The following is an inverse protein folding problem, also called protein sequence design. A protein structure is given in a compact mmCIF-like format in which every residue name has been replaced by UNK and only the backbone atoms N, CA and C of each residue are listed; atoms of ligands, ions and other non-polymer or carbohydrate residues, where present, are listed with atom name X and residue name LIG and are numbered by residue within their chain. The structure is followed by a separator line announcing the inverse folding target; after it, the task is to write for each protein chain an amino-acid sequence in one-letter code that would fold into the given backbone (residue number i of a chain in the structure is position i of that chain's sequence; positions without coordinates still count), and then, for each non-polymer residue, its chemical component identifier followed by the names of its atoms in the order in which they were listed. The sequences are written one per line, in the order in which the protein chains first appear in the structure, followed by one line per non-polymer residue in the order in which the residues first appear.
data_IF_118938913464
#
_entry.id   IF_118938913464
#
_cell.length_a   1.000
_cell.length_b   1.000
_cell.length_c   1.000
_cell.angle_alpha   90.00
_cell.angle_beta   90.00
_cell.angle_gamma   90.00
#
_symmetry.space_group_name_H-M   'P 1'
#
loop_
_entity.id
_entity.type
_entity.pdbx_description
1 polymer ?
#
# COMPACT_ATOMS: atom_id res chain seq x y z
N UNK A 1 -18.13 15.39 -4.01
CA UNK A 1 -17.41 16.05 -5.23
C UNK A 1 -16.53 16.79 -4.79
N UNK A 2 -15.24 16.44 -4.40
CA UNK A 2 -14.30 16.90 -4.25
C UNK A 2 -14.21 17.72 -5.82
N UNK A 3 -14.50 18.83 -6.37
CA UNK A 3 -14.16 19.61 -7.18
C UNK A 3 -12.42 20.11 -7.56
N UNK A 4 -11.83 19.14 -7.55
CA UNK A 4 -10.50 19.89 -7.29
C UNK A 4 -10.01 21.25 -8.35
N UNK A 5 -9.75 22.07 -8.29
CA UNK A 5 -9.35 23.24 -9.61
C UNK A 5 -8.34 23.56 -9.22
N UNK A 6 -7.21 23.07 -10.36
CA UNK A 6 -5.61 23.02 -10.24
C UNK A 6 -5.49 24.04 -11.36
N UNK A 7 -4.49 25.43 -10.71
CA UNK A 7 -3.86 26.31 -11.28
C UNK A 7 -2.65 26.80 -11.50
N UNK A 8 -1.93 26.68 -12.98
CA UNK A 8 -0.99 27.10 -12.51
C UNK A 8 -0.35 28.96 -12.58
N UNK A 9 0.85 29.60 -12.02
CA UNK A 9 0.63 30.25 -11.24
C UNK A 9 1.94 31.40 -12.35
N UNK A 10 2.87 30.87 -13.41
CA UNK A 10 3.70 31.09 -13.72
C UNK A 10 3.98 30.60 -15.27
N UNK A 11 3.42 31.16 -16.27
CA UNK A 11 4.23 32.98 -16.23
C UNK A 11 2.99 33.54 -15.96
N UNK A 12 1.63 33.02 -16.07
CA UNK A 12 0.37 33.91 -15.82
C UNK A 12 -0.31 32.80 -15.34
N UNK A 13 -1.47 33.48 -14.42
CA UNK A 13 -2.74 32.40 -13.99
C UNK A 13 -3.57 31.59 -14.63
N UNK A 14 -3.25 30.32 -14.98
CA UNK A 14 -4.34 29.80 -16.37
C UNK A 14 -4.94 28.81 -15.26
N UNK A 15 -5.95 28.24 -15.42
CA UNK A 15 -6.91 27.42 -14.95
C UNK A 15 -6.13 25.91 -15.64
N UNK A 16 -5.53 25.47 -14.85
CA UNK A 16 -5.14 23.84 -15.50
C UNK A 16 -6.47 22.47 -15.43
N UNK A 17 -7.26 22.38 -16.74
CA UNK A 17 -7.79 21.93 -17.10
C UNK A 17 -7.86 20.50 -16.91
N UNK A 18 -8.22 19.23 -15.97
CA UNK A 18 -7.76 18.40 -16.12
C UNK A 18 -9.09 17.14 -16.52
N UNK A 19 -8.41 16.40 -17.95
CA UNK A 19 -9.40 15.73 -18.42
C UNK A 19 -9.32 14.27 -18.44
N UNK A 20 -10.61 13.46 -18.07
CA UNK A 20 -10.29 11.65 -18.24
C UNK A 20 -10.25 11.98 -19.55
N UNK A 21 -8.68 10.81 -19.97
CA UNK A 21 -8.15 10.47 -21.15
C UNK A 21 -9.30 9.31 -22.09
N UNK A 22 -9.11 9.60 -23.29
CA UNK A 22 -9.79 9.09 -24.21
C UNK A 22 -9.64 8.03 -24.16
N UNK A 23 -8.89 7.20 -24.28
CA UNK A 23 -7.97 5.96 -24.18
C UNK A 23 -7.63 5.10 -22.86
N UNK A 24 -8.20 4.20 -22.03
CA UNK A 24 -7.83 3.71 -20.97
C UNK A 24 -6.57 2.88 -21.19
N UNK A 25 -5.95 2.23 -22.41
CA UNK A 25 -4.41 2.05 -22.20
C UNK A 25 -3.48 2.57 -22.91
N UNK A 26 -3.78 4.42 -22.80
CA UNK A 26 -3.15 5.00 -23.08
C UNK A 26 -2.76 5.57 -21.32
N UNK A 27 -3.78 5.54 -20.45
CA UNK A 27 -3.09 5.36 -18.99
C UNK A 27 -2.81 4.58 -18.29
N UNK A 28 -2.82 3.32 -18.79
CA UNK A 28 -2.41 2.09 -18.43
C UNK A 28 -0.88 2.22 -18.50
N UNK A 29 -0.69 2.72 -19.91
CA UNK A 29 0.80 2.51 -20.59
C UNK A 29 1.57 3.69 -19.42
N UNK A 30 0.97 4.74 -19.26
CA UNK A 30 1.38 5.87 -18.54
C UNK A 30 2.16 5.36 -16.85
N UNK A 31 0.87 4.85 -16.65
CA UNK A 31 1.45 4.04 -15.11
C UNK A 31 2.41 3.00 -15.23
N UNK A 32 1.95 1.63 -16.09
CA UNK A 32 2.72 0.73 -15.77
C UNK A 32 4.39 1.46 -16.16
N UNK A 33 4.68 2.23 -17.33
CA UNK A 33 5.98 3.02 -16.87
C UNK A 33 6.88 4.00 -16.17
N UNK A 34 5.62 4.29 -15.18
CA UNK A 34 6.14 5.17 -14.13
C UNK A 34 5.64 4.29 -12.72
N UNK A 35 5.48 3.36 -12.24
CA UNK A 35 4.49 2.33 -11.74
C UNK A 35 5.02 2.56 -9.85
N UNK A 36 6.50 2.78 -10.10
CA UNK A 36 7.46 2.64 -8.81
C UNK A 36 7.33 4.26 -8.71
N UNK A 37 7.19 5.44 -9.46
CA UNK A 37 7.09 6.62 -9.28
C UNK A 37 5.40 7.10 -8.78
N UNK A 38 4.77 6.41 -9.15
CA UNK A 38 3.77 7.38 -8.49
C UNK A 38 3.23 6.30 -7.45
N UNK A 39 3.07 4.95 -7.35
CA UNK A 39 2.99 4.22 -6.32
C UNK A 39 3.57 3.46 -5.51
N UNK A 40 4.73 3.34 -5.50
CA UNK A 40 6.08 2.26 -5.24
C UNK A 40 5.82 1.24 -5.33
N UNK A 41 5.07 1.00 -6.53
CA UNK A 41 5.40 -0.32 -6.80
C UNK A 41 6.31 -0.60 -8.16
N UNK A 42 6.44 -2.06 -8.26
CA UNK A 42 7.57 -2.40 -9.41
C UNK A 42 6.66 -3.19 -10.41
N UNK A 43 6.43 -2.87 -11.50
CA UNK A 43 5.96 -3.15 -12.59
C UNK A 43 6.70 -4.73 -13.06
N UNK A 44 5.23 -6.13 -12.96
CA UNK A 44 5.66 -6.92 -13.00
C UNK A 44 4.79 -7.57 -15.33
N UNK A 45 3.77 -7.40 -14.66
CA UNK A 45 3.30 -7.82 -16.22
C UNK A 45 1.94 -7.21 -16.71
N UNK A 46 1.63 -6.97 -17.97
CA UNK A 46 0.78 -6.32 -18.59
C UNK A 46 -0.56 -7.10 -19.18
N UNK A 47 -1.70 -7.26 -19.20
CA UNK A 47 -2.58 -7.92 -19.94
C UNK A 47 -2.44 -9.83 -19.59
N UNK A 48 -1.97 -9.96 -18.21
CA UNK A 48 -1.66 -10.76 -17.65
C UNK A 48 -3.11 -11.88 -17.99
N UNK A 49 -3.52 -13.14 -19.04
CA UNK A 49 -4.21 -13.67 -19.16
C UNK A 49 -4.64 -14.93 -17.75
N UNK A 50 -5.79 -14.85 -16.85
CA UNK A 50 -5.83 -16.05 -16.06
C UNK A 50 -6.94 -17.15 -16.39
N UNK A 51 -7.03 -17.97 -16.23
CA UNK A 51 -7.99 -18.97 -16.20
C UNK A 51 -8.29 -19.37 -14.41
N UNK A 52 -9.55 -18.96 -14.19
CA UNK A 52 -10.13 -19.08 -12.80
C UNK A 52 -10.70 -20.67 -12.78
N UNK A 53 -10.41 -21.37 -12.56
CA UNK A 53 -11.26 -23.23 -12.17
C UNK A 53 -12.06 -22.76 -10.87
N UNK A 54 -13.04 -21.89 -10.87
CA UNK A 54 -14.48 -22.57 -9.79
C UNK A 54 -15.17 -23.09 -9.68
N UNK A 55 -15.43 -24.05 -8.64
CA UNK A 55 -16.86 -24.90 -8.42
C UNK A 55 -17.76 -24.99 -9.08
N UNK A 56 -17.89 -23.66 -9.98
CA UNK A 56 -19.26 -23.35 -10.57
C UNK A 56 -19.03 -23.30 -12.49
N UNK A 57 -17.79 -22.78 -12.69
CA UNK A 57 -17.72 -23.04 -14.09
C UNK A 57 -16.12 -21.93 -14.09
N UNK A 58 -15.82 -22.32 -15.57
CA UNK A 58 -14.38 -22.11 -15.99
C UNK A 58 -14.04 -20.77 -16.65
N UNK A 59 -13.87 -18.97 -16.01
CA UNK A 59 -13.81 -17.81 -15.97
C UNK A 59 -12.35 -17.47 -16.30
N UNK A 60 -12.29 -17.07 -18.05
CA UNK A 60 -11.21 -16.77 -18.46
C UNK A 60 -11.56 -15.09 -18.00
N UNK A 61 -10.15 -14.80 -17.64
CA UNK A 61 -9.77 -13.04 -16.53
C UNK A 61 -8.77 -12.84 -17.49
N UNK A 62 -8.85 -11.56 -17.46
CA UNK A 62 -7.24 -10.90 -18.22
C UNK A 62 -6.84 -9.62 -17.13
N UNK A 63 -5.86 -9.77 -16.31
CA UNK A 63 -5.81 -8.40 -15.49
C UNK A 63 -5.35 -7.60 -16.32
N UNK A 64 -5.57 -6.57 -16.17
CA UNK A 64 -4.43 -5.07 -17.05
C UNK A 64 -3.54 -5.12 -16.75
N UNK A 65 -2.58 -4.88 -15.34
CA UNK A 65 -1.50 -4.71 -14.53
C UNK A 65 -1.24 -5.44 -13.25
N UNK A 66 -0.17 -6.16 -13.31
CA UNK A 66 0.21 -6.57 -12.03
C UNK A 66 1.49 -5.89 -11.73
N UNK A 67 1.94 -6.30 -10.44
CA UNK A 67 2.85 -5.22 -10.08
C UNK A 67 2.95 -5.84 -8.43
N UNK A 68 4.26 -5.59 -7.97
CA UNK A 68 4.69 -5.83 -6.64
C UNK A 68 5.30 -4.65 -5.77
N UNK A 69 4.52 -4.07 -4.71
CA UNK A 69 4.46 -3.28 -3.92
C UNK A 69 5.81 -2.77 -2.99
N UNK A 70 6.22 -1.94 -2.26
CA UNK A 70 7.82 -1.68 -1.59
C UNK A 70 7.47 -2.55 -0.20
N UNK A 71 6.59 -3.26 0.15
CA UNK A 71 5.96 -4.32 1.24
C UNK A 71 6.54 -5.64 0.81
N UNK A 72 6.84 -5.80 -0.47
CA UNK A 72 6.74 -7.11 -1.36
C UNK A 72 5.41 -7.76 -1.53
N UNK A 73 3.93 -6.82 -1.30
CA UNK A 73 2.76 -7.43 -1.26
C UNK A 73 2.35 -7.31 -2.88
N UNK A 74 1.77 -8.35 -3.42
CA UNK A 74 1.36 -8.69 -4.68
C UNK A 74 0.23 -7.78 -4.79
N UNK A 75 0.00 -6.71 -5.99
CA UNK A 75 -0.75 -6.01 -6.29
C UNK A 75 -1.39 -5.88 -7.74
N UNK A 76 -2.44 -6.21 -7.91
CA UNK A 76 -3.69 -5.74 -8.92
C UNK A 76 -3.75 -4.71 -9.41
N UNK A 77 -3.64 -3.49 -11.08
CA UNK A 77 -4.35 -2.79 -11.03
C UNK A 77 -5.39 -3.54 -11.74
N UNK A 78 -6.94 -2.65 -12.17
CA UNK A 78 -7.91 -2.29 -12.72
C UNK A 78 -8.04 -1.53 -13.46
N UNK A 79 -8.07 -0.60 -14.80
CA UNK A 79 -8.21 0.34 -14.97
C UNK A 79 -9.90 0.37 -15.99
N UNK A 80 -10.04 1.54 -15.75
CA UNK A 80 -11.61 2.35 -16.06
C UNK A 80 -11.48 3.22 -16.79
N UNK A 81 -12.15 3.62 -18.09
CA UNK A 81 -12.66 4.62 -18.61
C UNK A 81 -13.74 5.01 -18.12
N UNK A 82 -15.34 4.50 -17.65
CA UNK A 82 -16.34 5.45 -17.00
C UNK A 82 -16.87 4.89 -15.76
N UNK A 83 -18.21 5.45 -14.93
CA UNK A 83 -17.73 5.00 -14.01
C UNK A 83 -19.44 4.08 -13.79
N UNK A 84 -19.34 3.28 -14.79
CA UNK A 84 -20.76 2.95 -14.57
C UNK A 84 -20.47 0.88 -14.91
N UNK A 85 -18.66 0.74 -14.77
CA UNK A 85 -18.35 -0.60 -15.41
C UNK A 85 -18.12 -0.98 -13.32
N UNK A 86 -18.39 -2.56 -13.40
CA UNK A 86 -18.26 -3.26 -12.34
C UNK A 86 -16.88 -3.36 -11.69
N UNK A 87 -16.04 -2.61 -11.60
CA UNK A 87 -14.62 -2.77 -11.42
C UNK A 87 -14.06 -3.17 -9.87
N UNK A 88 -15.09 -3.20 -9.11
CA UNK A 88 -14.90 -3.52 -7.89
C UNK A 88 -14.84 -5.17 -8.00
N UNK A 89 -15.77 -5.53 -8.63
CA UNK A 89 -16.14 -7.26 -9.10
C UNK A 89 -14.92 -7.84 -9.40
N UNK A 90 -14.72 -7.23 -10.58
CA UNK A 90 -13.62 -7.46 -11.51
C UNK A 90 -12.24 -7.77 -10.38
N UNK A 91 -11.62 -6.76 -10.02
CA UNK A 91 -10.71 -6.69 -8.82
C UNK A 91 -11.04 -7.57 -8.10
N UNK A 92 -12.15 -7.99 -7.09
CA UNK A 92 -12.20 -9.10 -6.28
C UNK A 92 -12.08 -10.28 -6.82
N UNK A 93 -12.55 -10.21 -8.47
CA UNK A 93 -12.13 -12.11 -8.74
C UNK A 93 -10.61 -12.29 -8.76
N UNK A 94 -9.94 -10.85 -8.93
CA UNK A 94 -8.45 -10.71 -9.54
C UNK A 94 -7.59 -11.22 -8.25
N UNK A 95 -8.12 -10.41 -7.29
CA UNK A 95 -7.64 -10.83 -5.89
C UNK A 95 -7.88 -12.24 -5.34
N UNK A 96 -8.82 -12.87 -5.54
CA UNK A 96 -9.18 -14.19 -4.97
C UNK A 96 -8.70 -15.28 -6.29
N UNK A 97 -8.39 -15.30 -7.63
CA UNK A 97 -7.17 -15.42 -8.39
C UNK A 97 -6.09 -15.56 -7.73
N UNK A 98 -5.43 -14.00 -7.48
CA UNK A 98 -3.93 -14.34 -6.85
C UNK A 98 -3.96 -14.90 -5.39
N UNK A 99 -4.46 -15.29 -4.57
CA UNK A 99 -4.52 -15.84 -4.04
C UNK A 99 -4.60 -17.58 -3.98
N UNK A 100 -5.38 -17.76 -4.54
CA UNK A 100 -5.60 -19.29 -5.15
C UNK A 100 -4.42 -19.37 -5.98
N UNK A 101 -3.57 -18.71 -6.74
CA UNK A 101 -2.87 -18.83 -7.48
C UNK A 101 -1.10 -18.49 -7.19
N UNK A 102 -0.72 -18.59 -5.69
CA UNK A 102 0.15 -17.95 -5.35
C UNK A 102 1.53 -18.36 -6.03
N UNK A 103 1.68 -19.37 -6.53
CA UNK A 103 2.94 -20.17 -7.39
C UNK A 103 3.03 -19.57 -8.67
N UNK A 104 1.62 -19.43 -9.07
CA UNK A 104 1.68 -18.79 -10.41
C UNK A 104 2.27 -17.53 -10.46
N UNK A 105 1.87 -16.04 -9.70
CA UNK A 105 2.45 -15.39 -9.45
C UNK A 105 3.86 -14.88 -8.74
N UNK A 106 4.41 -16.06 -7.71
CA UNK A 106 5.48 -16.65 -7.49
C UNK A 106 6.93 -16.06 -9.10
N UNK A 107 6.64 -17.42 -9.61
CA UNK A 107 6.89 -17.49 -11.43
C UNK A 107 7.38 -16.29 -11.70
N UNK A 108 6.15 -15.47 -11.87
CA UNK A 108 6.06 -14.20 -12.71
C UNK A 108 7.53 -13.41 -12.25
N UNK A 109 7.26 -13.01 -10.81
CA UNK A 109 8.22 -12.15 -9.89
C UNK A 109 9.48 -13.31 -10.45
N UNK A 110 9.91 -14.31 -9.78
CA UNK A 110 11.18 -15.10 -10.33
C UNK A 110 11.69 -14.60 -11.33
N UNK A 111 10.65 -14.56 -12.89
CA UNK A 111 11.49 -14.78 -13.92
C UNK A 111 11.59 -12.77 -14.09
N UNK A 112 11.30 -12.15 -13.27
CA UNK A 112 11.77 -10.63 -14.02
C UNK A 112 12.29 -9.86 -12.42
N UNK A 113 12.32 -10.43 -11.10
CA UNK A 113 13.26 -9.72 -10.65
C UNK A 113 14.31 -11.05 -9.57
N UNK A 114 13.75 -12.07 -10.31
CA UNK A 114 14.65 -13.26 -9.40
C UNK A 114 14.40 -14.10 -8.31
N UNK A 115 15.28 -15.15 -7.92
CA UNK A 115 14.81 -15.55 -6.44
C UNK A 115 14.82 -15.03 -5.61
N UNK A 116 15.76 -14.16 -5.16
CA UNK A 116 15.16 -13.18 -3.59
C UNK A 116 13.93 -12.30 -3.34
N UNK A 117 13.69 -12.11 -4.87
CA UNK A 117 12.88 -10.92 -4.26
C UNK A 117 11.31 -11.86 -4.64
N UNK A 118 11.28 -13.20 -5.27
CA UNK A 118 10.10 -14.28 -4.88
C UNK A 118 9.94 -14.64 -3.98
N UNK A 119 11.01 -14.88 -3.33
CA UNK A 119 11.24 -15.90 -1.95
C UNK A 119 10.73 -15.14 -0.91
N UNK A 120 10.49 -13.58 -0.69
CA UNK A 120 10.27 -12.32 0.05
C UNK A 120 9.09 -12.13 -0.38
N UNK A 121 8.16 -12.39 -1.15
CA UNK A 121 6.94 -11.81 -1.65
C UNK A 121 6.09 -12.19 -0.07
N UNK A 122 5.41 -11.15 0.68
CA UNK A 122 4.39 -11.31 1.66
C UNK A 122 2.87 -10.97 0.97
N UNK A 123 2.71 -11.96 1.55
CA UNK A 123 0.88 -12.32 1.47
C UNK A 123 -0.04 -11.96 2.24
N UNK A 124 0.66 -11.13 3.21
CA UNK A 124 -0.38 -11.13 4.24
C UNK A 124 -1.55 -9.78 3.52
N UNK A 125 -1.16 -9.07 2.73
CA UNK A 125 -2.12 -7.60 2.39
C UNK A 125 -1.99 -7.49 0.99
N UNK A 126 -1.89 -8.55 0.13
CA UNK A 126 -2.19 -8.30 -1.62
C UNK A 126 -3.37 -7.36 -1.74
N UNK A 127 -3.24 -6.79 -2.96
CA UNK A 127 -4.05 -5.63 -2.83
C UNK A 127 -4.30 -5.01 -4.02
N UNK A 128 -5.91 -4.47 -4.25
CA UNK A 128 -6.46 -4.37 -5.56
C UNK A 128 -6.57 -2.75 -5.95
N UNK A 129 -6.22 -2.06 -7.14
CA UNK A 129 -6.00 -0.82 -6.93
C UNK A 129 -6.31 -0.33 -8.70
N UNK A 130 -8.22 0.06 -8.34
CA UNK A 130 -9.04 0.12 -9.13
C UNK A 130 -8.73 1.80 -9.64
N UNK A 131 -8.61 2.07 -10.88
CA UNK A 131 -7.80 3.58 -11.75
C UNK A 131 -9.29 3.77 -12.19
N UNK A 132 -9.89 5.27 -12.68
CA UNK A 132 -10.44 5.89 -13.13
C UNK A 132 -10.79 7.10 -13.32
N UNK A 133 -11.96 7.59 -13.97
CA UNK A 133 -11.57 9.26 -14.17
C UNK A 133 -12.80 9.30 -13.27
N UNK A 134 -13.73 8.46 -12.65
CA UNK A 134 -15.10 8.83 -11.63
C UNK A 134 -15.22 7.41 -11.55
N UNK A 135 -16.11 7.19 -10.21
CA UNK A 135 -16.76 6.63 -9.60
C UNK A 135 -18.21 6.45 -8.86
N UNK A 136 -19.18 5.98 -8.82
CA UNK A 136 -20.24 5.92 -9.10
C UNK A 136 -20.09 6.15 -7.02
N UNK A 137 -21.43 6.61 -6.41
CA UNK A 137 -21.82 6.29 -5.11
C UNK A 137 -22.15 5.20 -4.58
N UNK A 138 -22.62 4.37 -5.47
CA UNK A 138 -22.58 2.88 -5.10
C UNK A 138 -21.00 2.07 -4.85
N UNK A 139 -20.41 2.17 -5.61
CA UNK A 139 -18.94 1.90 -5.48
C UNK A 139 -18.58 2.48 -4.13
N UNK A 140 -18.30 3.48 -3.80
CA UNK A 140 -17.59 4.12 -2.87
C UNK A 140 -18.41 3.27 -1.42
N UNK A 141 -20.31 3.32 -1.52
CA UNK A 141 -20.52 2.32 -0.18
C UNK A 141 -20.50 0.84 -0.19
N UNK A 142 -20.25 0.59 -1.56
CA UNK A 142 -19.84 -1.44 -1.78
C UNK A 142 -18.19 -1.49 -0.83
N UNK A 143 -17.36 -0.62 -1.28
CA UNK A 143 -16.09 -0.84 -0.64
C UNK A 143 -16.09 -0.66 0.87
N UNK A 144 -16.90 0.29 1.46
CA UNK A 144 -17.16 0.36 3.23
C UNK A 144 -17.78 -0.95 3.79
N UNK A 145 -18.49 -1.87 2.85
CA UNK A 145 -19.27 -3.14 3.53
C UNK A 145 -17.99 -4.56 3.24
N UNK A 146 -17.01 -4.11 1.84
CA UNK A 146 -16.07 -4.88 2.23
C UNK A 146 -14.62 -5.11 2.52
N UNK A 147 -14.38 -5.91 3.07
CA UNK A 147 -13.52 -6.18 4.26
C UNK A 147 -12.16 -6.67 3.57
N UNK A 148 -11.61 -6.18 2.35
CA UNK A 148 -10.96 -6.33 1.56
C UNK A 148 -10.02 -5.52 0.56
N UNK A 149 -8.70 -5.30 0.74
CA UNK A 149 -7.55 -4.26 0.17
C UNK A 149 -7.68 -3.83 -0.96
N UNK A 150 -8.66 -3.20 -1.13
CA UNK A 150 -9.21 -2.54 -2.31
C UNK A 150 -9.18 -0.56 -2.58
N UNK A 151 -8.16 -0.25 -3.35
CA UNK A 151 -8.12 1.25 -3.41
C UNK A 151 -8.86 1.57 -4.58
N UNK A 152 -9.59 2.83 -4.20
CA UNK A 152 -10.14 3.70 -5.48
C UNK A 152 -9.55 4.78 -5.85
N UNK A 153 -9.02 4.65 -6.84
CA UNK A 153 -8.13 5.81 -7.36
C UNK A 153 -8.37 6.47 -8.08
N UNK A 154 -8.88 7.88 -8.56
CA UNK A 154 -9.45 8.95 -9.55
C UNK A 154 -8.60 9.58 -9.98
N UNK A 155 -8.10 9.63 -10.93
CA UNK A 155 -7.30 10.25 -12.21
C UNK A 155 -7.86 11.59 -12.76
N UNK A 156 -7.64 12.35 -13.30
CA UNK A 156 -7.19 13.04 -13.65
C UNK A 156 -5.84 13.98 -14.74
N UNK A 157 -5.88 13.97 -16.25
CA UNK A 157 -4.65 13.82 -16.91
C UNK A 157 -4.68 15.47 -17.95
N UNK A 158 -3.48 16.26 -17.87
CA UNK A 158 -3.53 17.05 -19.08
C UNK A 158 -2.05 16.49 -19.84
N UNK A 159 -1.91 17.29 -20.88
CA UNK A 159 -0.80 17.28 -21.64
C UNK A 159 0.63 16.42 -20.57
N UNK A 160 0.99 17.22 -19.39
CA UNK A 160 2.42 17.09 -18.68
C UNK A 160 2.15 16.91 -17.30
N UNK A 161 0.62 17.11 -16.82
CA UNK A 161 0.38 16.56 -15.85
C UNK A 161 -0.50 15.46 -15.16
N UNK A 162 -0.71 14.75 -14.61
CA UNK A 162 -1.66 13.99 -13.58
C UNK A 162 -1.81 13.49 -12.17
N UNK A 163 -2.92 13.88 -12.22
CA UNK A 163 -3.34 14.16 -10.56
C UNK A 163 -4.02 12.38 -10.22
N UNK A 164 -3.90 11.87 -9.12
CA UNK A 164 -3.99 10.84 -8.52
C UNK A 164 -4.54 11.10 -7.38
N UNK A 165 -5.70 10.68 -6.93
CA UNK A 165 -6.98 11.27 -5.65
C UNK A 165 -7.39 9.99 -5.07
N UNK A 166 -7.00 9.27 -3.77
CA UNK A 166 -7.38 8.20 -3.30
C UNK A 166 -8.33 8.94 -2.45
N UNK A 167 -9.72 7.58 -2.79
CA UNK A 167 -11.46 7.80 -2.47
C UNK A 167 -11.51 7.31 -1.50
N UNK A 168 -10.77 6.31 -0.56
CA UNK A 168 -10.81 5.61 0.33
C UNK A 168 -9.32 5.00 0.84
N UNK A 169 -9.47 4.44 2.08
CA UNK A 169 -8.27 4.15 2.78
C UNK A 169 -8.82 2.87 3.56
N UNK A 170 -8.24 1.48 2.78
CA UNK A 170 -8.90 0.41 3.45
C UNK A 170 -7.81 -0.15 4.11
N UNK A 171 -8.17 -0.52 5.94
CA UNK A 171 -7.47 -0.48 6.41
C UNK A 171 -7.57 -2.34 6.58
N UNK A 172 -6.04 -2.93 6.75
CA UNK A 172 -6.14 -4.32 6.54
C UNK A 172 -5.48 -4.98 7.86
N UNK A 173 -6.09 -6.11 8.56
CA UNK A 173 -5.33 -6.81 9.46
C UNK A 173 -5.09 -7.93 8.60
N UNK A 174 -3.32 -8.04 9.06
CA UNK A 174 -2.93 -9.76 8.43
C UNK A 174 -3.57 -10.56 7.59
N UNK A 175 -4.07 -11.01 6.37
CA UNK A 175 -4.87 -11.89 5.96
C UNK A 175 -4.34 -13.20 6.86
N UNK A 176 -5.18 -13.95 8.19
CA UNK A 176 -4.63 -14.93 9.29
C UNK A 176 -5.03 -16.10 7.89
N UNK A 177 -4.02 -16.94 7.29
CA UNK A 177 -4.25 -18.23 7.11
C UNK A 177 -5.35 -18.77 8.32
N UNK A 178 -6.24 -18.56 7.81
CA UNK A 178 -6.99 -20.19 8.22
C UNK A 178 -6.67 -21.20 7.83
N UNK A 179 -5.27 -21.77 7.28
CA UNK A 179 -4.65 -23.19 6.56
C UNK A 179 -3.81 -23.74 7.40
N UNK A 180 -3.80 -24.65 7.72
CA UNK A 180 -2.94 -25.92 8.63
C UNK A 180 -2.61 -24.96 9.73
N UNK A 181 -3.38 -25.40 11.08
CA UNK A 181 -2.90 -26.43 11.88
C UNK A 181 -2.29 -27.14 11.58
N UNK A 182 -1.23 -27.53 11.26
CA UNK A 182 -0.38 -28.56 11.05
C UNK A 182 0.88 -28.40 12.06
N UNK A 183 1.10 -29.30 13.29
CA UNK A 183 1.63 -29.07 14.14
C UNK A 183 3.69 -29.03 13.22
N UNK A 184 3.86 -27.94 12.96
CA UNK A 184 5.21 -27.83 12.84
C UNK A 184 5.86 -27.49 13.67
N UNK A 185 7.15 -28.47 13.78
CA UNK A 185 7.77 -28.40 15.30
C UNK A 185 8.33 -26.86 15.60
N UNK A 186 8.20 -26.70 17.21
CA UNK A 186 9.31 -25.73 17.72
C UNK A 186 10.82 -25.47 17.46
N UNK A 187 11.15 -24.55 15.69
CA UNK A 187 11.87 -23.83 15.57
C UNK A 187 11.17 -22.14 15.69
N UNK A 188 12.10 -21.72 16.91
CA UNK A 188 11.28 -20.32 17.72
C UNK A 188 11.56 -19.64 15.75
N UNK A 189 10.63 -19.21 15.00
CA UNK A 189 10.26 -18.56 14.35
C UNK A 189 10.05 -17.05 14.83
N UNK A 190 10.40 -15.81 13.59
CA UNK A 190 10.23 -13.82 14.67
C UNK A 190 8.73 -14.27 14.87
N UNK A 191 8.18 -13.43 15.67
CA UNK A 191 7.10 -13.73 16.06
C UNK A 191 6.34 -12.80 15.31
N UNK A 192 4.92 -12.44 15.00
CA UNK A 192 4.27 -11.56 13.91
C UNK A 192 4.26 -10.18 14.52
N UNK A 193 3.88 -9.44 13.77
CA UNK A 193 3.56 -7.94 14.47
C UNK A 193 2.42 -8.07 15.36
N UNK A 194 1.28 -8.86 14.96
CA UNK A 194 -0.05 -9.10 15.99
C UNK A 194 0.68 -9.42 17.71
N UNK A 195 1.76 -10.72 17.58
CA UNK A 195 1.93 -11.18 18.84
C UNK A 195 2.85 -10.39 19.35
N UNK A 196 3.84 -9.27 18.59
CA UNK A 196 4.19 -8.48 19.09
C UNK A 196 3.47 -6.92 19.81
N UNK A 197 2.76 -6.91 19.04
CA UNK A 197 1.78 -6.20 19.83
C UNK A 197 1.08 -6.43 21.43
N UNK A 198 0.33 -7.89 20.92
CA UNK A 198 -0.09 -8.52 22.13
C UNK A 198 0.47 -8.45 23.45
N UNK A 199 1.30 -9.10 23.03
CA UNK A 199 3.14 -9.60 23.84
C UNK A 199 3.94 -8.09 24.73
N UNK A 200 3.58 -7.03 23.77
CA UNK A 200 4.19 -5.81 24.62
C UNK A 200 3.46 -4.95 26.03
N UNK A 201 4.21 -4.57 26.40
CA UNK A 201 3.56 -3.69 27.69
C UNK A 201 2.98 -2.87 26.92
N UNK A 202 1.89 -2.71 28.12
CA UNK A 202 0.80 -1.52 28.12
C UNK A 202 1.04 -0.09 27.27
N UNK A 203 1.64 0.30 28.39
CA UNK A 203 2.83 1.46 27.84
C UNK A 203 3.33 1.77 26.50
N UNK A 204 3.66 0.65 25.88
CA UNK A 204 3.98 0.69 24.46
C UNK A 204 3.02 -0.05 23.71
N UNK A 205 1.78 -0.54 23.33
CA UNK A 205 0.83 -0.27 23.06
C UNK A 205 0.15 0.85 22.87
N UNK A 206 -0.20 1.86 24.18
CA UNK A 206 -0.89 3.03 23.78
C UNK A 206 0.31 4.07 23.02
N UNK A 207 1.38 3.40 22.46
CA UNK A 207 2.17 4.10 21.94
C UNK A 207 1.89 4.14 20.31
N UNK A 208 1.81 2.69 20.15
CA UNK A 208 1.55 2.20 18.99
C UNK A 208 -0.10 2.84 18.31
N UNK A 209 -0.73 2.28 19.17
CA UNK A 209 -2.23 3.38 19.40
C UNK A 209 -1.92 4.64 18.50
N UNK A 210 -1.56 5.38 19.42
CA UNK A 210 -1.83 6.43 19.30
C UNK A 210 -0.65 6.98 17.66
N UNK A 211 -0.09 6.57 17.62
CA UNK A 211 0.81 6.29 16.37
C UNK A 211 -0.11 6.28 15.28
N UNK A 212 -0.79 5.15 14.79
CA UNK A 212 -2.46 4.94 14.05
C UNK A 212 -2.96 5.84 14.25
N UNK A 213 -3.67 6.25 15.79
CA UNK A 213 -4.36 7.29 15.45
C UNK A 213 -3.65 8.64 14.77
N UNK A 214 -2.62 8.90 14.88
CA UNK A 214 -2.82 10.35 14.50
C UNK A 214 -1.64 10.51 12.97
N UNK A 215 -1.75 9.70 12.66
CA UNK A 215 -1.59 9.67 11.30
C UNK A 215 -2.62 9.05 10.30
N UNK A 216 -3.93 8.38 10.95
CA UNK A 216 -4.89 8.39 10.41
C UNK A 216 -5.65 9.80 10.49
N UNK A 217 -5.03 10.77 11.19
CA UNK A 217 -6.29 11.71 11.34
C UNK A 217 -5.31 12.99 10.33
N UNK A 218 -4.55 12.51 9.54
CA UNK A 218 -3.66 13.64 8.30
C UNK A 218 -4.77 13.71 6.91
N UNK A 219 -5.65 12.54 7.21
CA UNK A 219 -6.22 12.32 5.76
C UNK A 219 -7.05 10.83 5.69
N UNK A 220 -8.06 10.89 4.67
CA UNK A 220 -8.76 9.53 4.16
C UNK A 220 -7.83 8.84 3.25
N UNK A 221 -6.44 9.64 2.87
CA UNK A 221 -5.83 8.53 1.99
C UNK A 221 -4.76 7.93 2.48
N UNK A 222 -4.64 8.10 3.99
CA UNK A 222 -3.69 7.17 4.86
C UNK A 222 -4.35 5.68 5.11
N UNK A 223 -3.62 4.70 4.88
CA UNK A 223 -4.65 3.45 5.31
C UNK A 223 -3.03 3.05 5.93
N UNK A 224 -3.61 1.87 6.77
CA UNK A 224 -2.58 0.78 7.44
C UNK A 224 -3.07 -0.63 6.90
N UNK A 225 -1.49 -1.21 6.84
CA UNK A 225 -1.55 -2.83 6.04
C UNK A 225 -1.14 -3.32 7.78
N UNK A 226 -1.29 -4.20 8.27
CA UNK A 226 -0.43 -4.92 9.31
C UNK A 226 -0.09 -6.30 8.35
N UNK A 227 1.20 -6.80 8.21
CA UNK A 227 1.73 -7.02 7.42
C UNK A 227 2.96 -8.27 8.44
N UNK A 228 3.52 -9.18 7.85
CA UNK A 228 3.71 -10.35 8.95
C UNK A 228 4.47 -9.94 10.08
N UNK A 229 5.34 -8.99 9.86
CA UNK A 229 6.37 -9.01 11.16
C UNK A 229 6.55 -7.22 11.64
N UNK A 230 5.37 -6.11 10.42
CA UNK A 230 5.25 -4.91 11.17
C UNK A 230 4.25 -4.62 10.60
N UNK A 231 3.81 -3.35 10.86
CA UNK A 231 2.57 -2.32 10.46
C UNK A 231 2.85 -1.32 9.79
N UNK A 232 2.82 -1.33 8.12
CA UNK A 232 2.95 -0.18 7.22
C UNK A 232 1.70 0.82 7.03
N UNK A 233 2.22 1.75 7.44
CA UNK A 233 1.06 3.19 7.23
C UNK A 233 1.69 3.96 6.21
N UNK A 234 0.76 3.88 4.98
CA UNK A 234 1.35 4.17 3.65
C UNK A 234 -0.03 4.99 3.34
N UNK A 235 0.24 5.88 2.45
CA UNK A 235 -0.23 7.22 1.74
C UNK A 235 -0.58 6.10 0.10
N UNK A 236 -0.34 6.90 -1.01
CA UNK A 236 0.51 6.07 -1.76
C UNK A 236 1.56 4.92 -1.49
N UNK A 237 2.56 5.61 -1.38
CA UNK A 237 4.22 5.12 -0.59
C UNK A 237 3.89 4.82 1.10
N UNK A 238 4.90 4.06 1.21
CA UNK A 238 4.53 3.90 2.87
C UNK A 238 5.41 5.27 3.62
N UNK A 239 4.98 5.59 4.57
CA UNK A 239 4.81 6.77 4.77
C UNK A 239 5.79 6.49 6.41
N UNK A 240 5.52 5.72 7.14
CA UNK A 240 5.96 4.99 8.17
C UNK A 240 5.57 3.19 8.28
N UNK A 241 6.40 3.02 8.88
CA UNK A 241 6.63 1.53 9.43
C UNK A 241 6.97 1.17 10.55
N UNK A 242 5.83 0.34 11.81
CA UNK A 242 5.94 0.22 13.12
C UNK A 242 6.61 -1.22 13.10
N UNK A 243 7.21 -1.24 14.08
CA UNK A 243 7.69 -2.30 14.83
C UNK A 243 7.25 -2.29 16.33
N UNK A 244 7.26 -3.00 17.32
CA UNK A 244 6.91 -3.06 18.78
C UNK A 244 7.71 -4.09 19.19
N UNK A 245 8.54 -4.17 20.35
CA UNK A 245 9.14 -4.98 21.05
C UNK A 245 9.05 -5.03 22.43
N UNK A 246 9.71 -5.85 23.60
CA UNK A 246 9.29 -5.88 25.34
C UNK A 246 9.82 -4.58 25.42
N UNK A 247 11.00 -4.02 24.80
CA UNK A 247 11.49 -2.56 25.25
C UNK A 247 11.44 -1.04 24.31
N UNK A 248 10.74 -0.95 23.33
CA UNK A 248 10.33 0.04 22.36
C UNK A 248 9.59 -0.39 21.27
N UNK A 249 8.89 0.66 21.11
CA UNK A 249 8.39 0.83 19.82
C UNK A 249 9.29 1.49 18.61
N UNK A 250 9.57 0.95 17.32
CA UNK A 250 10.70 1.72 16.40
C UNK A 250 9.86 2.05 15.45
N UNK A 251 9.58 3.19 14.80
CA UNK A 251 9.34 3.72 13.85
C UNK A 251 10.49 3.72 12.55
N UNK A 252 9.61 3.01 11.08
CA UNK A 252 10.93 3.62 10.51
C UNK A 252 10.34 4.74 9.19
N UNK A 253 10.91 5.83 9.14
CA UNK A 253 10.17 6.61 8.21
C UNK A 253 10.59 6.31 6.69
N UNK A 254 9.93 6.78 5.80
CA UNK A 254 10.67 7.12 4.68
C UNK A 254 10.92 8.28 4.30
N UNK A 255 11.93 9.01 5.13
CA UNK A 255 12.49 10.05 4.95
C UNK A 255 13.79 9.96 4.63
N UNK A 256 14.47 10.90 3.69
CA UNK A 256 16.33 10.87 3.37
C UNK A 256 16.93 10.85 4.62
N UNK A 257 17.19 10.24 5.27
CA UNK A 257 18.12 10.06 6.40
C UNK A 257 19.18 11.19 6.51
N UNK A 258 19.66 12.02 5.47
CA UNK A 258 20.72 13.01 5.24
C UNK A 258 19.82 14.24 5.61
N UNK A 259 18.61 14.17 5.49
CA UNK A 259 18.53 15.45 5.57
C UNK A 259 17.47 15.67 7.04
N UNK A 260 17.90 14.36 7.99
CA UNK A 260 17.38 14.44 9.49
C UNK A 260 18.66 14.78 10.21
N UNK A 261 17.97 15.16 11.27
CA UNK A 261 19.29 15.15 12.07
C UNK A 261 19.17 13.71 13.59
N UNK A 262 20.35 13.26 13.64
CA UNK A 262 20.57 12.73 14.57
C UNK A 262 20.13 12.59 15.73
N UNK A 263 19.85 12.33 16.71
CA UNK A 263 19.31 12.64 18.19
C UNK A 263 19.30 11.11 18.73
N UNK A 264 18.71 11.22 20.26
CA UNK A 264 19.19 10.10 21.13
C UNK A 264 17.93 8.75 20.88
N UNK A 265 17.14 9.93 20.28
CA UNK A 265 15.63 9.02 19.45
C UNK A 265 15.68 8.51 18.33
N UNK A 266 16.25 9.63 17.20
CA UNK A 266 16.23 9.70 15.67
C UNK A 266 17.74 8.69 15.38
N UNK A 267 18.27 7.98 14.18
CA UNK A 267 18.80 7.39 13.63
C UNK A 267 19.19 6.96 12.35
N UNK A 268 20.08 7.39 11.61
CA UNK A 268 20.17 6.97 10.19
C UNK A 268 20.67 5.24 10.23
N UNK A 269 19.54 5.14 9.12
CA UNK A 269 19.20 3.32 8.47
C UNK A 269 19.19 2.74 7.78
N UNK A 270 19.49 3.78 6.55
CA UNK A 270 19.92 3.88 5.33
C UNK A 270 20.58 2.23 4.86
N UNK A 271 21.52 2.14 5.92
CA UNK A 271 22.48 0.68 5.65
C UNK A 271 22.62 -0.29 6.13
N UNK A 272 21.16 -0.21 6.87
CA UNK A 272 20.80 -1.17 7.85
C UNK A 272 19.91 -2.38 7.50
N UNK A 273 19.78 -3.20 7.80
CA UNK A 273 18.78 -4.44 7.60
C UNK A 273 17.36 -4.20 8.47
N UNK A 274 16.48 -3.61 8.33
CA UNK A 274 14.95 -4.28 9.42
C UNK A 274 14.03 -4.18 8.44
N UNK A 275 12.91 -4.51 9.32
CA UNK A 275 11.53 -5.03 8.55
C UNK A 275 10.83 -3.58 8.28
N UNK A 276 10.14 -3.91 7.09
CA UNK A 276 9.54 -2.66 6.24
C UNK A 276 11.00 -2.02 5.55
N UNK A 277 10.70 -0.42 5.25
CA UNK A 277 11.12 0.82 4.29
C UNK A 277 10.94 1.72 5.03
N UNK A 278 12.24 2.84 5.33
CA UNK A 278 12.37 3.95 5.99
C UNK A 278 13.84 3.77 6.04
N UNK A 279 14.36 5.36 6.16
CA UNK A 279 15.91 5.39 6.03
C UNK A 279 16.16 5.75 7.40
N UNK A 280 15.16 6.42 7.93
CA UNK A 280 15.30 7.48 9.36
C UNK A 280 14.66 6.13 10.54
N UNK A 281 15.25 5.83 11.43
CA UNK A 281 14.76 4.97 12.79
C UNK A 281 14.07 6.17 13.92
N UNK A 282 13.58 5.98 14.44
CA UNK A 282 13.38 6.30 15.39
C UNK A 282 12.43 5.41 16.58
N UNK A 283 13.27 5.60 17.69
CA UNK A 283 13.17 4.40 19.19
C UNK A 283 12.08 5.23 19.81
N UNK A 284 10.85 4.63 20.41
CA UNK A 284 9.95 5.03 21.18
C UNK A 284 9.29 4.20 22.62
N UNK A 285 10.11 4.67 23.94
CA UNK A 285 9.64 4.18 24.69
C UNK A 285 8.32 4.47 25.56
N UNK A 286 7.87 5.88 25.08
CA UNK A 286 6.86 6.50 26.37
C UNK A 286 6.06 7.66 24.90
N UNK A 287 4.74 7.93 25.10
CA UNK A 287 3.90 9.25 24.71
C UNK A 287 4.62 10.40 24.36
N UNK A 288 5.66 10.83 25.75
CA UNK A 288 6.38 12.18 25.69
C UNK A 288 7.41 11.91 24.48
N UNK A 289 7.97 10.45 24.13
CA UNK A 289 8.87 10.75 23.32
C UNK A 289 8.06 10.76 22.02
N UNK A 290 7.04 10.50 21.46
CA UNK A 290 6.03 10.02 20.85
C UNK A 290 5.58 12.33 19.84
N UNK A 291 5.29 12.91 21.06
CA UNK A 291 5.02 14.05 20.69
C UNK A 291 6.55 15.07 20.31
N UNK A 292 7.58 14.69 20.94
CA UNK A 292 9.08 15.15 20.80
C UNK A 292 8.90 14.80 18.69
N UNK A 293 8.63 13.50 18.18
CA UNK A 293 8.89 12.92 17.01
C UNK A 293 8.00 13.15 15.87
N UNK A 294 6.78 13.78 16.53
CA UNK A 294 5.74 14.24 15.74
C UNK A 294 6.10 14.95 14.44
N UNK A 295 6.90 16.07 14.19
CA UNK A 295 7.16 17.01 13.06
C UNK A 295 8.00 16.11 12.29
N UNK A 296 8.50 14.47 12.45
CA UNK A 296 9.29 14.36 11.54
C UNK A 296 7.75 12.82 10.43
N UNK A 297 6.70 12.95 11.69
CA UNK A 297 5.79 12.03 11.02
C UNK A 297 4.62 12.79 9.96
N UNK A 298 4.90 13.97 10.36
CA UNK A 298 4.26 15.11 9.84
C UNK A 298 5.08 14.99 7.99
N UNK A 299 5.87 15.53 8.29
CA UNK A 299 7.20 15.72 7.10
C UNK A 299 7.28 14.59 6.07
N UNK A 300 7.37 13.18 7.21
CA UNK A 300 6.76 11.97 6.00
C UNK A 300 5.96 11.42 5.32
N UNK A 301 4.66 11.85 5.97
CA UNK A 301 3.58 11.95 4.80
C UNK A 301 2.99 13.36 4.19
N UNK A 302 3.98 14.45 4.15
CA UNK A 302 4.24 15.56 3.22
C UNK A 302 4.44 15.15 1.75
N UNK A 303 6.09 14.14 1.96
CA UNK A 303 6.92 13.48 1.30
C UNK A 303 6.81 12.59 0.47
N UNK A 304 5.79 11.97 0.88
CA UNK A 304 4.58 10.45 0.71
C UNK A 304 3.58 10.58 0.28
#
# INVERSE_FOLDING_TARGET
MSDIKLFSLKPQVLSVELKPVKLEKEVQALIERNMEAFFGVRFLKSEYVINHTGDYENQIGRIDSLGIDENNCPIVFEYKRDANENVINQGLFYLDWLLDHRADYWRLVFDEFGKAAADSIDWSSPAVYCVASAFGKYDLHAIKQMNRNIRLIRYAKNDDMILFEFLNAPSTVAAVEASSKKQASKRAGDKTFAEQYDGAPVELKGVVDEVRQYMASFGSDVSENELKFYLAIKKARNIVCVEVNQKRVILHLSLDASTVEETELVRDCSNKGHWGTGDVEVGLRSLKELEEVKPLLERAYMEN
#
